data_IF_668818250039
#
_entry.id   IF_668818250039
#
_cell.length_a   1.000
_cell.length_b   1.000
_cell.length_c   1.000
_cell.angle_alpha   90.00
_cell.angle_beta   90.00
_cell.angle_gamma   90.00
#
_symmetry.space_group_name_H-M   'P 1'
#
loop_
_entity.id
_entity.type
_entity.pdbx_description
1 polymer ?
2 polymer ?
3 non-polymer ?
4 water ?
#
# COMPACT_ATOMS: atom_id res chain seq x y z
N UNK A 9 13.22 -15.95 7.84
CA UNK A 9 13.45 -16.41 6.44
C UNK A 9 12.18 -16.93 5.79
N UNK A 10 11.06 -16.28 6.10
CA UNK A 10 9.78 -16.68 5.54
C UNK A 10 9.44 -15.91 4.27
N UNK A 11 8.76 -16.56 3.34
CA UNK A 11 8.36 -15.91 2.09
C UNK A 11 7.24 -14.92 2.34
N UNK A 12 7.49 -13.65 2.06
CA UNK A 12 6.50 -12.60 2.25
C UNK A 12 5.99 -12.11 0.90
N UNK A 13 4.70 -11.80 0.84
CA UNK A 13 4.10 -11.35 -0.40
C UNK A 13 3.34 -10.04 -0.28
N UNK A 14 3.28 -9.31 -1.39
CA UNK A 14 2.53 -8.07 -1.44
C UNK A 14 1.08 -8.48 -1.25
N UNK A 15 0.37 -7.77 -0.38
CA UNK A 15 -1.02 -8.09 -0.10
C UNK A 15 -1.96 -7.68 -1.23
N UNK A 16 -1.48 -6.79 -2.10
CA UNK A 16 -2.29 -6.32 -3.21
C UNK A 16 -2.17 -7.16 -4.49
N UNK A 17 -0.94 -7.45 -4.91
CA UNK A 17 -0.73 -8.21 -6.15
C UNK A 17 -0.26 -9.65 -5.99
N UNK A 18 0.14 -10.04 -4.79
CA UNK A 18 0.58 -11.41 -4.57
C UNK A 18 2.01 -11.75 -4.93
N UNK A 19 2.77 -10.78 -5.45
CA UNK A 19 4.17 -11.06 -5.79
C UNK A 19 4.98 -11.17 -4.50
N UNK A 20 6.02 -12.00 -4.52
CA UNK A 20 6.85 -12.18 -3.33
C UNK A 20 7.95 -11.14 -3.26
N UNK A 21 8.60 -11.07 -2.10
CA UNK A 21 9.69 -10.14 -1.88
C UNK A 21 10.81 -10.38 -2.90
N UNK A 22 10.88 -11.61 -3.41
CA UNK A 22 11.90 -11.98 -4.38
C UNK A 22 11.57 -11.59 -5.82
N UNK A 23 10.39 -11.00 -6.02
CA UNK A 23 9.96 -10.59 -7.36
C UNK A 23 9.87 -9.08 -7.53
N UNK A 24 9.95 -8.35 -6.42
CA UNK A 24 9.83 -6.89 -6.49
C UNK A 24 11.08 -6.16 -6.01
N UNK A 25 11.14 -4.86 -6.30
CA UNK A 25 12.27 -4.04 -5.91
C UNK A 25 12.21 -3.73 -4.42
N UNK A 26 11.00 -3.47 -3.92
CA UNK A 26 10.82 -3.16 -2.51
C UNK A 26 9.50 -3.69 -1.99
N UNK A 27 9.49 -4.10 -0.72
CA UNK A 27 8.28 -4.59 -0.07
C UNK A 27 8.19 -3.85 1.26
N UNK A 28 7.08 -3.15 1.46
CA UNK A 28 6.87 -2.38 2.67
C UNK A 28 5.81 -3.03 3.54
N UNK A 29 6.10 -3.13 4.83
CA UNK A 29 5.17 -3.76 5.76
C UNK A 29 4.39 -2.84 6.68
N UNK A 30 3.12 -3.19 6.85
CA UNK A 30 2.25 -2.48 7.76
C UNK A 30 2.17 -3.46 8.92
N UNK A 31 1.23 -3.29 9.85
CA UNK A 31 1.11 -4.21 10.99
C UNK A 31 1.00 -5.68 10.61
N UNK A 32 0.13 -6.00 9.66
CA UNK A 32 -0.08 -7.38 9.25
C UNK A 32 -0.34 -7.49 7.75
N UNK A 33 0.14 -6.50 7.00
CA UNK A 33 -0.04 -6.45 5.55
C UNK A 33 1.24 -5.96 4.88
N UNK A 34 1.30 -6.11 3.56
CA UNK A 34 2.47 -5.70 2.79
C UNK A 34 2.10 -5.09 1.45
N UNK A 35 2.94 -4.19 0.95
CA UNK A 35 2.70 -3.59 -0.36
C UNK A 35 4.04 -3.42 -1.07
N UNK A 36 4.07 -3.76 -2.36
CA UNK A 36 5.31 -3.65 -3.13
C UNK A 36 5.38 -2.31 -3.87
N UNK A 37 6.56 -2.01 -4.41
CA UNK A 37 6.77 -0.75 -5.12
C UNK A 37 5.88 -0.62 -6.35
N UNK A 38 5.61 -1.74 -7.02
CA UNK A 38 4.77 -1.72 -8.21
C UNK A 38 3.35 -1.29 -7.86
N UNK A 39 2.81 -1.84 -6.77
CA UNK A 39 1.46 -1.46 -6.38
C UNK A 39 1.42 -0.04 -5.85
N UNK A 40 2.51 0.40 -5.22
CA UNK A 40 2.58 1.77 -4.72
C UNK A 40 2.47 2.69 -5.94
N UNK A 41 3.06 2.25 -7.05
CA UNK A 41 3.02 3.02 -8.29
C UNK A 41 1.58 3.13 -8.79
N UNK A 42 0.87 2.01 -8.79
CA UNK A 42 -0.52 2.00 -9.23
C UNK A 42 -1.37 2.92 -8.35
N UNK A 43 -1.08 2.93 -7.05
CA UNK A 43 -1.83 3.79 -6.14
C UNK A 43 -1.55 5.25 -6.46
N UNK A 44 -0.33 5.54 -6.90
CA UNK A 44 0.04 6.91 -7.25
C UNK A 44 -0.75 7.39 -8.45
N UNK A 45 -0.89 6.54 -9.46
CA UNK A 45 -1.63 6.90 -10.66
C UNK A 45 -3.08 7.20 -10.31
N UNK A 46 -3.62 6.43 -9.37
CA UNK A 46 -5.00 6.61 -8.94
C UNK A 46 -5.15 7.94 -8.20
N UNK A 47 -4.31 8.13 -7.19
CA UNK A 47 -4.34 9.36 -6.40
C UNK A 47 -4.03 10.58 -7.26
N UNK A 48 -3.25 10.37 -8.32
CA UNK A 48 -2.89 11.46 -9.22
C UNK A 48 -4.04 11.67 -10.20
N UNK A 49 -4.74 10.59 -10.51
CA UNK A 49 -5.88 10.61 -11.42
C UNK A 49 -5.46 10.94 -12.85
N UNK A 50 -4.61 10.08 -13.42
CA UNK A 50 -4.12 10.25 -14.78
C UNK A 50 -3.29 9.03 -15.18
N UNK A 51 -3.24 8.75 -16.48
CA UNK A 51 -2.48 7.62 -16.98
C UNK A 51 -1.66 8.00 -18.21
N UNK B 3 -5.71 -6.17 -9.34
CA UNK B 3 -6.79 -5.16 -9.44
C UNK B 3 -6.89 -4.31 -8.18
N UNK B 4 -7.28 -3.05 -8.35
CA UNK B 4 -7.42 -2.13 -7.24
C UNK B 4 -8.76 -1.43 -7.39
N UNK B 5 -9.29 -0.92 -6.28
CA UNK B 5 -10.55 -0.21 -6.33
C UNK B 5 -10.44 1.02 -5.45
N UNK B 6 -11.17 2.06 -5.83
CA UNK B 6 -11.17 3.29 -5.06
C UNK B 6 -12.31 3.24 -4.05
N UNK B 7 -11.97 3.34 -2.77
CA UNK B 7 -12.98 3.33 -1.72
C UNK B 7 -13.38 4.77 -1.49
N UNK B 8 -12.38 5.65 -1.51
CA UNK B 8 -12.58 7.08 -1.33
C UNK B 8 -11.57 7.84 -2.19
N UNK C 10 -20.51 0.30 5.03
CA UNK C 10 -19.54 -0.30 5.99
C UNK C 10 -18.31 0.59 6.14
N UNK C 11 -17.93 0.87 7.38
CA UNK C 11 -16.76 1.71 7.65
C UNK C 11 -15.47 0.95 7.37
N UNK C 12 -14.64 1.52 6.49
CA UNK C 12 -13.38 0.88 6.13
C UNK C 12 -12.17 1.59 6.73
N UNK C 13 -11.12 0.83 7.01
CA UNK C 13 -9.91 1.37 7.61
C UNK C 13 -8.65 1.04 6.83
N UNK C 14 -7.68 1.95 6.87
CA UNK C 14 -6.42 1.71 6.21
C UNK C 14 -5.75 0.57 6.97
N UNK C 15 -5.30 -0.45 6.25
CA UNK C 15 -4.66 -1.60 6.88
C UNK C 15 -3.27 -1.27 7.38
N UNK C 16 -2.68 -0.22 6.83
CA UNK C 16 -1.33 0.16 7.21
C UNK C 16 -1.19 1.12 8.39
N UNK C 17 -2.09 2.09 8.53
CA UNK C 17 -1.98 3.02 9.65
C UNK C 17 -3.16 2.94 10.62
N UNK C 18 -4.22 2.26 10.20
CA UNK C 18 -5.38 2.11 11.06
C UNK C 18 -6.44 3.20 10.99
N UNK C 19 -6.17 4.28 10.27
CA UNK C 19 -7.14 5.38 10.14
C UNK C 19 -8.38 4.98 9.34
N UNK C 20 -9.53 5.50 9.75
CA UNK C 20 -10.78 5.22 9.06
C UNK C 20 -10.82 6.07 7.80
N UNK C 21 -11.69 5.70 6.86
CA UNK C 21 -11.83 6.43 5.61
C UNK C 21 -12.21 7.89 5.84
N UNK C 22 -12.88 8.15 6.96
CA UNK C 22 -13.30 9.51 7.27
C UNK C 22 -12.16 10.38 7.80
N UNK C 23 -11.02 9.76 8.08
CA UNK C 23 -9.86 10.48 8.60
C UNK C 23 -8.80 10.74 7.54
N UNK C 24 -8.95 10.10 6.38
CA UNK C 24 -7.99 10.26 5.29
C UNK C 24 -8.63 10.88 4.05
N UNK C 25 -7.80 11.32 3.12
CA UNK C 25 -8.28 11.95 1.89
C UNK C 25 -8.64 10.90 0.84
N UNK C 26 -7.85 9.84 0.76
CA UNK C 26 -8.09 8.78 -0.20
C UNK C 26 -7.86 7.41 0.43
N UNK C 27 -8.60 6.42 -0.05
CA UNK C 27 -8.47 5.06 0.45
C UNK C 27 -8.63 4.13 -0.74
N UNK C 28 -7.60 3.33 -0.98
CA UNK C 28 -7.57 2.38 -2.08
C UNK C 28 -7.56 0.97 -1.52
N UNK C 29 -8.28 0.06 -2.17
CA UNK C 29 -8.34 -1.30 -1.68
C UNK C 29 -7.93 -2.37 -2.67
N UNK C 30 -7.35 -3.43 -2.13
CA UNK C 30 -6.96 -4.58 -2.92
C UNK C 30 -7.74 -5.71 -2.28
N UNK C 31 -7.38 -6.97 -2.51
CA UNK C 31 -8.10 -8.10 -1.92
C UNK C 31 -7.93 -8.13 -0.40
N UNK C 32 -8.97 -7.75 0.33
CA UNK C 32 -8.94 -7.74 1.79
C UNK C 32 -7.78 -6.92 2.35
N UNK C 33 -7.50 -5.79 1.72
CA UNK C 33 -6.43 -4.90 2.18
C UNK C 33 -6.71 -3.48 1.70
N UNK C 34 -6.41 -2.50 2.55
CA UNK C 34 -6.66 -1.10 2.24
C UNK C 34 -5.46 -0.23 2.57
N UNK C 35 -5.27 0.85 1.81
CA UNK C 35 -4.17 1.77 2.07
C UNK C 35 -4.62 3.19 1.74
N UNK C 36 -4.26 4.13 2.61
CA UNK C 36 -4.66 5.53 2.42
C UNK C 36 -3.58 6.35 1.73
N UNK C 37 -3.92 7.59 1.40
CA UNK C 37 -2.99 8.49 0.71
C UNK C 37 -1.77 8.81 1.56
N UNK C 38 -1.97 8.91 2.86
CA UNK C 38 -0.88 9.22 3.77
C UNK C 38 0.17 8.12 3.78
N UNK C 39 -0.29 6.87 3.80
CA UNK C 39 0.64 5.74 3.79
C UNK C 39 1.30 5.60 2.42
N UNK C 40 0.53 5.84 1.36
CA UNK C 40 1.08 5.76 0.01
C UNK C 40 2.20 6.81 -0.10
N UNK C 41 1.95 7.98 0.47
CA UNK C 41 2.92 9.07 0.46
C UNK C 41 4.22 8.64 1.12
N UNK C 42 4.12 8.01 2.29
CA UNK C 42 5.31 7.55 2.99
C UNK C 42 5.99 6.46 2.19
N UNK C 43 5.20 5.59 1.56
CA UNK C 43 5.78 4.52 0.75
C UNK C 43 6.62 5.10 -0.39
N UNK C 44 6.16 6.21 -0.96
CA UNK C 44 6.91 6.85 -2.03
C UNK C 44 8.24 7.36 -1.50
N UNK C 45 8.24 7.90 -0.29
CA UNK C 45 9.47 8.40 0.30
C UNK C 45 10.45 7.24 0.47
N UNK C 46 9.93 6.10 0.91
CA UNK C 46 10.75 4.91 1.10
C UNK C 46 11.35 4.45 -0.22
N UNK C 47 10.52 4.37 -1.25
CA UNK C 47 10.97 3.92 -2.56
C UNK C 47 11.96 4.90 -3.20
N UNK C 48 11.73 6.20 -3.01
CA UNK C 48 12.61 7.22 -3.56
C UNK C 48 13.86 7.41 -2.70
N UNK C 49 13.85 6.80 -1.52
CA UNK C 49 14.96 6.89 -0.58
C UNK C 49 16.09 5.92 -0.92
N UNK C 50 15.72 4.66 -1.18
CA UNK C 50 16.70 3.63 -1.52
C UNK C 50 16.14 2.68 -2.57
N UNK D 3 3.29 1.90 12.46
CA UNK D 3 4.25 2.54 11.53
C UNK D 3 4.69 1.58 10.43
N UNK D 4 5.08 2.13 9.29
CA UNK D 4 5.53 1.34 8.15
C UNK D 4 6.98 0.92 8.35
N UNK D 5 7.32 -0.28 7.90
CA UNK D 5 8.68 -0.79 8.02
C UNK D 5 9.08 -1.40 6.68
N UNK D 6 10.37 -1.33 6.36
CA UNK D 6 10.85 -1.88 5.11
C UNK D 6 11.30 -3.33 5.26
N UNK D 7 10.71 -4.21 4.47
CA UNK D 7 11.06 -5.63 4.49
C UNK D 7 12.18 -5.82 3.49
N UNK D 8 12.07 -5.12 2.36
CA UNK D 8 13.07 -5.17 1.30
C UNK D 8 13.23 -3.79 0.69
X LIG E 1 2.16 -5.50 -5.28
X LIG F 1 -2.81 4.74 6.12
#
# INVERSE_FOLDING_TARGET
TDKRKDGSGKLLYCSFCGKSQHEVRKLIAGPSVYICDECVDLCNDIIREEI
APALRVVK
TDKRKDGSGKLLYCSFCGKSQHEVRKLIAGPSVYICDECVDLCNDIIREEI
APALRVVK
ZN ZN
ZN ZN
#
